data_IF_029795723657
#
_entry.id   IF_029795723657
#
_cell.length_a   1.000
_cell.length_b   1.000
_cell.length_c   1.000
_cell.angle_alpha   90.00
_cell.angle_beta   90.00
_cell.angle_gamma   90.00
#
_symmetry.space_group_name_H-M   'P 1'
#
loop_
_entity.id
_entity.type
_entity.pdbx_description
1 polymer ?
#
# COMPACT_ATOMS: atom_id res chain seq x y z
N UNK A 1 -12.59 -35.86 30.38
CA UNK A 1 -12.32 -37.32 29.70
C UNK A 1 -13.46 -37.17 27.88
N UNK A 2 -12.95 -37.26 26.61
CA UNK A 2 -13.63 -38.11 25.79
C UNK A 2 -13.39 -37.27 24.38
N UNK A 3 -12.15 -38.17 23.97
CA UNK A 3 -12.15 -39.07 22.71
C UNK A 3 -11.74 -38.22 21.07
N UNK A 4 -11.11 -38.08 20.60
CA UNK A 4 -10.05 -38.91 19.34
C UNK A 4 -11.83 -38.53 17.75
N UNK A 5 -10.64 -38.37 16.75
CA UNK A 5 -9.73 -39.60 16.26
C UNK A 5 -9.45 -38.23 15.52
N UNK A 6 -8.12 -38.18 14.46
CA UNK A 6 -7.35 -38.02 13.22
C UNK A 6 -8.01 -39.14 12.66
N UNK A 7 -8.42 -38.38 11.22
CA UNK A 7 -7.66 -39.29 10.10
C UNK A 7 -7.26 -38.76 8.83
N UNK A 8 -5.96 -39.40 8.84
CA UNK A 8 -4.85 -39.26 7.42
C UNK A 8 -5.33 -39.90 6.39
N UNK A 9 -5.15 -39.12 5.42
CA UNK A 9 -5.16 -39.62 4.21
C UNK A 9 -4.41 -38.75 2.99
N UNK A 10 -3.09 -39.30 2.91
CA UNK A 10 -2.72 -40.70 1.42
C UNK A 10 -3.49 -40.26 0.66
N UNK A 11 -2.05 -39.78 -0.45
CA UNK A 11 -2.03 -39.98 -1.75
C UNK A 11 -2.47 -39.81 -3.01
N UNK A 12 -1.70 -39.17 -4.25
CA UNK A 12 -2.75 -39.16 -5.21
C UNK A 12 -1.77 -38.32 -6.04
N UNK A 13 -0.93 -38.00 -7.13
CA UNK A 13 -0.54 -38.80 -7.81
C UNK A 13 0.43 -37.91 -9.17
N UNK A 14 1.13 -38.67 -9.23
CA UNK A 14 2.43 -37.79 -10.39
C UNK A 14 2.17 -38.55 -11.48
N UNK A 15 1.59 -37.56 -12.74
CA UNK A 15 1.18 -37.28 -13.58
C UNK A 15 2.68 -37.05 -15.07
N UNK A 16 3.78 -37.88 -15.16
CA UNK A 16 4.61 -37.97 -16.12
C UNK A 16 4.27 -38.34 -17.50
N UNK A 17 4.51 -37.25 -18.34
CA UNK A 17 5.27 -38.37 -19.39
C UNK A 17 3.90 -38.63 -21.36
N UNK A 18 4.67 -37.66 -22.10
CA UNK A 18 4.58 -37.99 -23.41
C UNK A 18 3.61 -37.09 -24.00
N UNK A 19 3.88 -36.18 -24.71
CA UNK A 19 3.38 -36.04 -26.23
C UNK A 19 4.18 -34.89 -27.47
N UNK A 20 5.67 -35.58 -27.44
CA UNK A 20 6.65 -35.11 -28.65
C UNK A 20 6.03 -35.15 -29.95
N UNK A 21 5.32 -34.23 -30.32
CA UNK A 21 5.17 -34.75 -31.91
C UNK A 21 5.12 -32.91 -32.84
N UNK A 22 6.79 -33.01 -33.31
CA UNK A 22 7.13 -32.53 -34.45
C UNK A 22 5.92 -31.23 -34.90
N UNK A 23 6.88 -29.84 -34.70
CA UNK A 23 6.66 -29.03 -35.80
C UNK A 23 8.27 -28.26 -36.10
N UNK A 24 8.10 -28.57 -37.61
CA UNK A 24 8.97 -28.35 -38.05
C UNK A 24 10.41 -26.79 -37.78
N UNK A 25 11.74 -26.89 -37.24
CA UNK A 25 12.83 -26.20 -37.82
C UNK A 25 12.80 -25.22 -39.52
N UNK A 26 12.90 -23.89 -38.98
CA UNK A 26 12.96 -23.38 -40.42
C UNK A 26 11.76 -22.21 -40.31
N UNK A 27 11.95 -20.78 -40.37
CA UNK A 27 11.26 -19.48 -40.43
C UNK A 27 11.08 -18.98 -39.11
N UNK A 28 12.66 -17.83 -38.89
CA UNK A 28 12.39 -17.02 -38.38
C UNK A 28 11.35 -15.62 -38.92
N UNK A 29 10.31 -15.18 -38.54
CA UNK A 29 9.57 -14.19 -39.32
C UNK A 29 10.92 -12.89 -39.50
N UNK A 30 10.94 -12.77 -40.30
CA UNK A 30 12.08 -11.30 -40.74
C UNK A 30 11.05 -10.04 -39.57
N UNK A 31 11.80 -9.91 -38.47
CA UNK A 31 12.36 -8.70 -38.06
C UNK A 31 12.46 -7.66 -38.79
N UNK A 32 11.65 -7.16 -40.11
CA UNK A 32 12.02 -5.86 -40.47
C UNK A 32 10.09 -5.46 -40.97
N UNK A 33 9.68 -5.39 -40.42
CA UNK A 33 8.76 -4.03 -40.27
C UNK A 33 8.79 -3.43 -38.83
N UNK A 34 10.09 -1.79 -39.86
CA UNK A 34 9.78 -1.22 -38.88
C UNK A 34 8.89 -0.62 -38.24
N UNK A 35 8.66 -0.50 -36.90
CA UNK A 35 7.56 0.46 -36.63
C UNK A 35 7.58 1.70 -36.67
N UNK A 36 6.68 2.47 -37.24
CA UNK A 36 6.80 3.65 -37.18
C UNK A 36 5.86 4.28 -36.27
N UNK A 37 6.32 4.62 -35.46
CA UNK A 37 5.82 5.41 -33.82
C UNK A 37 5.88 6.82 -34.43
N UNK A 38 4.91 7.15 -34.69
CA UNK A 38 4.20 8.49 -35.26
C UNK A 38 4.30 9.37 -33.80
N UNK A 39 5.45 10.10 -33.36
CA UNK A 39 5.90 10.34 -32.20
C UNK A 39 4.80 11.80 -31.88
N UNK A 40 3.64 11.73 -32.24
CA UNK A 40 2.66 12.63 -32.21
C UNK A 40 1.37 12.22 -31.06
N UNK A 41 2.40 11.53 -30.28
CA UNK A 41 2.07 11.00 -28.57
C UNK A 41 2.36 12.53 -27.88
N UNK A 42 1.12 13.49 -27.81
CA UNK A 42 1.18 14.44 -26.62
C UNK A 42 0.97 13.44 -25.65
N UNK A 43 1.68 12.54 -24.80
CA UNK A 43 1.60 11.78 -23.70
C UNK A 43 0.81 12.83 -22.63
N UNK A 44 -0.19 12.68 -22.69
CA UNK A 44 -1.23 13.58 -21.49
C UNK A 44 -0.29 13.84 -20.34
N UNK A 45 0.17 14.69 -20.09
CA UNK A 45 0.76 15.19 -18.45
C UNK A 45 0.08 14.26 -17.75
N UNK A 46 0.61 13.27 -17.07
CA UNK A 46 0.06 12.58 -15.84
C UNK A 46 -0.05 13.08 -14.88
N UNK A 47 -0.67 13.59 -13.95
CA UNK A 47 -1.46 14.60 -13.19
C UNK A 47 -0.13 14.94 -12.19
N UNK A 48 0.76 15.74 -12.28
CA UNK A 48 1.89 15.81 -11.29
C UNK A 48 0.98 15.89 -9.59
N UNK A 49 1.59 15.08 -8.61
CA UNK A 49 1.38 14.71 -7.63
C UNK A 49 1.62 16.10 -6.97
N UNK A 50 0.56 16.32 -6.59
CA UNK A 50 0.87 18.01 -5.56
C UNK A 50 2.36 17.66 -5.03
N UNK A 51 2.80 18.60 -4.66
CA UNK A 51 3.89 19.47 -3.89
C UNK A 51 3.74 18.53 -2.58
N UNK A 52 4.74 18.10 -1.81
CA UNK A 52 4.87 18.16 0.00
C UNK A 52 4.42 19.38 0.34
N UNK A 53 3.82 19.69 1.05
CA UNK A 53 3.60 20.56 2.26
C UNK A 53 4.89 20.07 3.03
N UNK A 54 4.67 21.58 3.44
CA UNK A 54 5.46 21.73 4.61
C UNK A 54 5.77 20.71 6.09
N UNK A 55 6.39 20.19 6.53
CA UNK A 55 6.18 19.36 7.15
C UNK A 55 5.50 20.01 8.72
N UNK A 56 6.04 20.79 9.46
CA UNK A 56 5.55 22.02 10.39
C UNK A 56 4.01 21.81 10.15
N UNK A 57 3.61 22.71 9.23
CA UNK A 57 2.29 23.36 8.54
C UNK A 57 1.20 21.70 8.72
N UNK A 58 1.94 20.50 7.90
CA UNK A 58 0.85 19.43 8.13
C UNK A 58 0.65 18.63 9.81
N UNK A 59 1.82 18.80 10.49
CA UNK A 59 1.68 18.62 11.91
C UNK A 59 0.62 19.72 12.71
N UNK A 60 0.65 20.99 12.69
CA UNK A 60 -0.01 22.09 13.10
C UNK A 60 -1.47 21.64 12.19
N UNK A 61 -1.55 21.43 11.46
CA UNK A 61 -3.08 20.96 10.33
C UNK A 61 -3.51 20.12 11.08
N UNK A 62 -2.94 18.83 11.47
CA UNK A 62 -3.32 17.15 12.39
C UNK A 62 -3.79 18.02 13.90
N UNK A 63 -2.91 18.68 14.38
CA UNK A 63 -2.99 18.80 15.96
C UNK A 63 -4.42 20.20 15.64
N UNK A 64 -4.79 20.27 15.28
CA UNK A 64 -6.05 21.70 15.03
C UNK A 64 -6.84 20.61 14.83
N UNK A 65 -6.98 19.78 13.43
CA UNK A 65 -8.22 18.87 13.30
C UNK A 65 -8.21 17.71 14.55
N UNK A 66 -7.15 17.91 15.49
CA UNK A 66 -7.56 16.58 16.94
C UNK A 66 -8.23 17.72 17.92
N UNK A 67 -8.31 18.82 17.94
CA UNK A 67 -8.40 20.07 18.49
C UNK A 67 -10.02 20.24 18.37
N UNK A 68 -10.44 20.10 17.33
CA UNK A 68 -11.51 20.96 16.79
C UNK A 68 -12.53 19.51 16.78
N UNK A 69 -11.95 18.03 17.30
CA UNK A 69 -12.30 16.78 17.30
C UNK A 69 -12.93 17.13 18.85
N UNK A 70 -11.69 17.28 19.64
CA UNK A 70 -11.89 17.52 21.36
C UNK A 70 -12.25 16.01 21.86
N UNK A 71 -11.71 14.81 21.54
CA UNK A 71 -11.95 13.82 22.27
C UNK A 71 -11.08 13.14 22.22
N UNK A 72 -10.71 12.24 23.81
CA UNK A 72 -9.82 11.67 24.27
C UNK A 72 -8.74 10.70 22.85
N UNK A 73 -9.32 9.84 22.28
CA UNK A 73 -9.00 9.64 20.70
C UNK A 73 -8.37 10.17 19.85
N UNK A 74 -8.92 11.35 19.56
CA UNK A 74 -8.17 12.47 18.60
C UNK A 74 -6.74 12.97 19.42
N UNK A 75 -6.66 13.33 20.27
CA UNK A 75 -5.19 13.46 20.69
C UNK A 75 -4.27 12.83 21.35
N UNK A 76 -4.53 11.77 21.82
CA UNK A 76 -3.94 10.03 22.06
C UNK A 76 -3.64 9.78 20.45
N UNK A 77 -4.37 9.91 19.40
CA UNK A 77 -3.55 10.16 18.30
C UNK A 77 -2.72 10.48 17.41
N UNK A 78 -2.64 11.66 17.53
CA UNK A 78 -1.87 12.67 17.47
C UNK A 78 -0.63 12.73 18.29
N UNK A 79 -0.49 12.26 19.04
CA UNK A 79 0.50 12.42 20.55
C UNK A 79 1.11 10.29 20.04
N UNK A 80 0.36 9.68 20.13
CA UNK A 80 0.86 8.40 18.99
C UNK A 80 1.88 8.76 17.66
N UNK A 81 1.80 9.72 16.92
CA UNK A 81 2.18 10.24 15.71
C UNK A 81 3.24 11.27 15.28
N UNK A 82 2.97 12.24 16.41
CA UNK A 82 4.12 13.10 16.73
C UNK A 82 4.67 13.43 18.05
N UNK A 83 4.66 12.37 19.08
CA UNK A 83 5.15 12.33 20.16
C UNK A 83 6.41 13.38 20.82
N UNK A 84 7.26 13.89 19.75
CA UNK A 84 8.64 14.35 19.85
C UNK A 84 7.96 15.65 19.47
N UNK A 85 6.98 15.77 18.77
CA UNK A 85 6.88 17.15 18.56
C UNK A 85 6.53 18.55 19.61
N UNK A 86 6.59 19.74 19.70
CA UNK A 86 6.54 20.51 20.77
C UNK A 86 4.83 20.49 20.91
N UNK A 87 3.80 20.46 19.80
CA UNK A 87 2.43 20.32 19.72
C UNK A 87 1.89 19.38 20.45
N UNK A 88 2.61 17.97 21.07
CA UNK A 88 2.19 17.11 21.87
C UNK A 88 1.86 17.28 22.96
N UNK A 89 2.89 17.99 23.98
CA UNK A 89 2.83 18.29 24.82
C UNK A 89 1.59 19.44 25.33
N UNK A 90 1.29 19.87 24.34
CA UNK A 90 -0.13 20.48 24.34
C UNK A 90 -1.21 19.71 24.12
N UNK A 91 -1.20 18.57 23.52
CA UNK A 91 -2.29 17.81 23.17
C UNK A 91 -2.25 17.00 24.55
N UNK A 92 -1.24 16.35 25.13
CA UNK A 92 -1.70 15.87 26.46
C UNK A 92 -1.78 16.51 27.60
N UNK A 93 -1.77 17.78 27.86
CA UNK A 93 -2.38 19.03 28.58
C UNK A 93 -3.69 19.14 28.20
N UNK A 94 -4.30 18.90 26.89
CA UNK A 94 -5.80 18.87 26.74
C UNK A 94 -6.18 17.65 26.98
N UNK A 95 -5.46 16.28 26.98
CA UNK A 95 -6.05 15.18 26.96
C UNK A 95 -6.22 14.97 28.97
N UNK A 96 -5.31 15.46 29.78
CA UNK A 96 -6.05 15.74 30.92
C UNK A 96 -6.67 16.32 31.34
N UNK A 97 -7.20 17.53 31.00
CA UNK A 97 -8.36 18.23 30.74
C UNK A 97 -9.45 17.39 30.62
N UNK A 98 -9.45 17.00 29.59
CA UNK A 98 -10.72 15.57 29.42
C UNK A 98 -11.30 14.76 30.48
N UNK A 99 -9.99 14.17 31.22
CA UNK A 99 -10.32 13.57 32.64
C UNK A 99 -10.60 13.81 33.66
N UNK A 100 -10.76 15.43 33.63
CA UNK A 100 -11.25 16.25 35.04
C UNK A 100 -12.72 16.64 35.48
#
# INVERSE_FOLDING_TARGET
>A
MLRRSLPAGLFGALIALAGLAHQPVGGLPAMVQKAKADDSGKAGHAPAMPMARDPAVAVAEEYEAARRKGTQEAFELFIARHGDDPLAEQARAELKRLWR
#
